data_IF_065547820220
#
_entry.id   IF_065547820220
#
_cell.length_a   1.000
_cell.length_b   1.000
_cell.length_c   1.000
_cell.angle_alpha   90.00
_cell.angle_beta   90.00
_cell.angle_gamma   90.00
#
_symmetry.space_group_name_H-M   'P 1'
#
loop_
_entity.id
_entity.type
_entity.pdbx_description
1 polymer ?
#
# COMPACT_ATOMS: atom_id res chain seq x y z
N UNK A 1 -31.35 34.67 21.70
CA UNK A 1 -31.20 32.85 20.90
C UNK A 1 -32.68 32.90 20.36
N UNK A 2 -33.60 32.95 21.30
CA UNK A 2 -35.32 32.56 20.77
C UNK A 2 -35.64 33.34 19.99
N UNK A 3 -35.47 34.41 19.56
CA UNK A 3 -35.97 35.70 18.42
C UNK A 3 -35.25 34.79 17.13
N UNK A 4 -33.71 34.55 17.02
CA UNK A 4 -33.38 33.77 16.07
C UNK A 4 -33.93 32.59 15.46
N UNK A 5 -34.09 31.81 15.91
CA UNK A 5 -34.77 30.16 15.63
C UNK A 5 -36.26 30.93 15.74
N UNK A 6 -36.78 31.78 15.82
CA UNK A 6 -38.38 32.07 15.29
C UNK A 6 -38.21 32.81 14.10
N UNK A 7 -37.53 33.28 13.37
CA UNK A 7 -37.08 33.48 12.03
C UNK A 7 -36.53 32.63 11.09
N UNK A 8 -35.21 32.01 11.38
CA UNK A 8 -35.53 30.99 11.22
C UNK A 8 -36.17 30.15 10.39
N UNK A 9 -37.27 29.64 11.47
CA UNK A 9 -38.35 29.13 11.66
C UNK A 9 -39.25 29.52 9.99
N UNK A 10 -39.48 30.35 10.48
CA UNK A 10 -40.83 30.84 9.52
C UNK A 10 -39.93 31.70 7.85
N UNK A 11 -38.67 31.86 7.95
CA UNK A 11 -38.30 31.51 6.30
C UNK A 11 -37.94 29.78 5.73
N UNK A 12 -38.04 28.75 6.26
CA UNK A 12 -37.54 27.44 6.39
C UNK A 12 -39.54 26.98 5.83
N UNK A 13 -40.14 27.42 6.55
CA UNK A 13 -41.43 27.57 6.38
C UNK A 13 -41.96 27.73 5.22
N UNK A 14 -41.82 28.94 4.52
CA UNK A 14 -42.18 29.89 3.55
C UNK A 14 -41.78 29.00 1.95
N UNK A 15 -40.44 28.06 2.68
CA UNK A 15 -39.64 27.22 1.46
C UNK A 15 -40.24 25.98 1.39
N UNK A 16 -40.68 25.58 2.21
CA UNK A 16 -41.77 23.92 2.32
C UNK A 16 -42.94 24.10 2.62
N UNK A 17 -43.89 25.20 2.33
CA UNK A 17 -45.86 25.13 2.80
C UNK A 17 -45.83 25.68 0.76
N UNK A 18 -46.59 24.36 0.41
CA UNK A 18 -47.27 24.88 -1.13
C UNK A 18 -48.74 25.49 -0.83
N UNK A 19 -49.11 26.16 -1.42
CA UNK A 19 -50.55 26.39 -1.46
C UNK A 19 -51.71 25.88 -1.15
N UNK A 20 -51.62 24.55 -1.03
CA UNK A 20 -52.73 23.66 -1.13
C UNK A 20 -52.42 23.39 0.95
N UNK A 21 -51.19 23.28 1.54
CA UNK A 21 -50.50 23.41 2.75
C UNK A 21 -51.44 24.55 3.55
N UNK A 22 -51.40 25.29 2.99
CA UNK A 22 -52.17 26.60 3.50
C UNK A 22 -52.98 26.67 3.44
N UNK A 23 -53.98 26.39 2.73
CA UNK A 23 -55.80 25.80 2.38
C UNK A 23 -56.29 24.91 3.78
N UNK A 24 -55.09 23.75 3.90
CA UNK A 24 -55.28 22.85 4.71
C UNK A 24 -55.26 22.74 6.20
N UNK A 25 -53.91 23.77 6.20
CA UNK A 25 -53.73 24.95 7.41
C UNK A 25 -55.48 26.02 8.10
N UNK A 26 -55.62 26.33 7.49
CA UNK A 26 -56.90 27.25 7.29
C UNK A 26 -58.32 26.72 7.93
N UNK A 27 -58.10 25.34 7.13
CA UNK A 27 -58.97 24.48 7.65
C UNK A 27 -59.45 23.71 9.22
N UNK A 28 -58.19 23.98 9.93
CA UNK A 28 -57.78 23.22 11.00
C UNK A 28 -58.16 24.61 12.43
N UNK A 29 -58.91 23.78 13.06
CA UNK A 29 -59.07 24.74 14.34
C UNK A 29 -58.02 25.09 15.34
N UNK A 30 -57.72 25.76 16.31
CA UNK A 30 -57.09 25.87 16.94
C UNK A 30 -56.14 25.14 17.59
N UNK A 31 -56.58 24.11 18.22
CA UNK A 31 -56.21 22.68 19.29
C UNK A 31 -55.43 21.78 18.45
N UNK A 32 -56.20 21.71 16.84
CA UNK A 32 -55.36 20.29 16.41
C UNK A 32 -54.13 21.34 15.39
N UNK A 33 -54.40 22.68 15.54
CA UNK A 33 -52.71 22.96 14.82
C UNK A 33 -51.73 23.17 16.38
N UNK A 34 -52.14 23.59 17.06
CA UNK A 34 -51.03 22.99 18.17
C UNK A 34 -51.23 21.62 18.46
N UNK A 35 -51.70 20.98 18.62
CA UNK A 35 -51.16 19.52 17.98
C UNK A 35 -50.30 18.45 16.87
N UNK A 36 -50.21 19.14 16.02
CA UNK A 36 -49.57 19.02 14.47
C UNK A 36 -48.62 19.74 15.11
N UNK A 37 -48.24 20.89 15.37
CA UNK A 37 -46.78 21.42 16.02
C UNK A 37 -45.84 20.58 16.60
N UNK A 38 -46.95 20.24 17.82
CA UNK A 38 -46.12 19.76 18.74
C UNK A 38 -45.34 18.01 17.91
N UNK A 39 -46.26 17.85 17.48
CA UNK A 39 -46.02 16.55 16.48
C UNK A 39 -44.95 16.22 15.51
N UNK A 40 -44.56 17.69 15.30
CA UNK A 40 -43.51 17.97 14.18
C UNK A 40 -42.50 18.54 14.91
N UNK A 41 -42.82 19.05 15.81
CA UNK A 41 -41.47 19.24 16.78
C UNK A 41 -40.68 18.71 17.03
N UNK A 42 -41.65 17.14 17.81
CA UNK A 42 -41.46 15.96 18.30
C UNK A 42 -40.59 15.02 17.54
N UNK A 43 -40.75 15.32 16.36
CA UNK A 43 -40.23 14.92 14.82
C UNK A 43 -38.53 14.97 14.81
N UNK A 44 -38.96 16.53 14.74
CA UNK A 44 -38.00 16.95 14.24
C UNK A 44 -36.52 16.62 15.54
N UNK A 45 -37.39 16.35 16.62
CA UNK A 45 -36.03 16.80 17.98
C UNK A 45 -35.61 15.22 17.82
N UNK A 46 -36.29 14.00 17.45
CA UNK A 46 -35.70 12.77 17.15
C UNK A 46 -34.91 13.00 16.25
N UNK A 47 -35.33 13.32 14.89
CA UNK A 47 -34.56 13.19 13.57
C UNK A 47 -32.96 14.06 14.13
N UNK A 48 -33.00 15.12 14.63
CA UNK A 48 -31.60 15.90 14.84
C UNK A 48 -30.74 15.19 15.64
N UNK A 49 -31.38 13.91 16.72
CA UNK A 49 -30.66 13.59 17.93
C UNK A 49 -30.47 12.33 17.25
N UNK A 50 -31.10 11.65 16.36
CA UNK A 50 -30.54 10.45 15.76
C UNK A 50 -29.23 11.04 14.70
N UNK A 51 -29.51 12.06 13.95
CA UNK A 51 -28.30 12.79 12.91
C UNK A 51 -27.44 12.95 13.85
N UNK A 52 -27.18 13.16 15.48
CA UNK A 52 -25.93 13.52 16.07
C UNK A 52 -25.58 11.93 15.99
N UNK A 53 -26.09 11.31 17.05
CA UNK A 53 -25.60 9.59 17.52
C UNK A 53 -25.22 9.50 15.95
N UNK A 54 -25.86 9.70 14.95
CA UNK A 54 -24.89 9.00 13.89
C UNK A 54 -23.59 9.88 13.59
N UNK A 55 -23.48 11.00 13.48
CA UNK A 55 -22.22 11.89 13.24
C UNK A 55 -21.00 11.42 14.38
N UNK A 56 -21.64 11.13 15.36
CA UNK A 56 -20.55 10.73 16.93
C UNK A 56 -20.01 9.31 16.43
N UNK A 57 -20.67 8.52 16.11
CA UNK A 57 -20.20 7.40 15.22
C UNK A 57 -19.43 7.46 14.22
N UNK A 58 -19.60 8.20 13.29
CA UNK A 58 -18.84 8.61 12.30
C UNK A 58 -17.53 8.79 12.61
N UNK A 59 -17.72 9.87 13.22
CA UNK A 59 -16.38 10.94 13.53
C UNK A 59 -15.21 9.84 14.68
N UNK A 60 -16.00 8.91 15.65
CA UNK A 60 -14.91 7.94 16.02
C UNK A 60 -14.50 6.96 14.82
N UNK A 61 -15.19 6.38 13.99
CA UNK A 61 -14.63 5.68 13.01
C UNK A 61 -13.65 6.59 12.05
N UNK A 62 -13.73 7.56 11.24
CA UNK A 62 -12.65 8.60 11.00
C UNK A 62 -11.37 8.74 11.90
N UNK A 63 -11.56 9.37 13.21
CA UNK A 63 -10.72 9.34 14.05
C UNK A 63 -9.57 7.80 14.55
N UNK A 64 -10.56 6.47 14.13
CA UNK A 64 -9.45 5.45 14.15
C UNK A 64 -9.10 5.31 13.09
N UNK A 65 -9.72 5.10 11.75
CA UNK A 65 -9.11 5.29 10.14
C UNK A 65 -7.60 6.37 10.24
N UNK A 66 -7.99 7.69 10.61
CA UNK A 66 -6.57 8.69 10.63
C UNK A 66 -5.62 7.91 11.41
N UNK A 67 -5.60 7.20 12.96
CA UNK A 67 -4.59 6.87 13.62
C UNK A 67 -4.23 5.68 12.64
N UNK A 68 -4.82 4.91 12.03
CA UNK A 68 -3.96 3.70 11.21
C UNK A 68 -4.06 4.49 10.16
N UNK A 69 -4.05 5.61 9.21
CA UNK A 69 -3.05 5.93 8.02
C UNK A 69 -2.22 6.46 8.77
N UNK A 70 -1.62 6.92 9.69
CA UNK A 70 -0.35 7.52 10.40
C UNK A 70 0.42 6.34 10.16
N UNK A 71 0.06 5.38 11.28
CA UNK A 71 0.97 4.06 10.88
C UNK A 71 1.27 3.42 10.07
N UNK A 72 0.34 3.75 8.72
CA UNK A 72 0.42 2.94 7.09
C UNK A 72 1.76 3.79 6.86
N UNK A 73 1.32 5.44 6.68
CA UNK A 73 2.38 6.27 6.13
C UNK A 73 3.96 6.04 6.98
N UNK A 74 4.12 6.04 8.00
CA UNK A 74 5.30 5.25 8.83
C UNK A 74 6.11 4.00 7.99
N UNK A 75 5.86 3.08 8.26
CA UNK A 75 5.55 1.94 7.59
C UNK A 75 6.00 1.71 6.26
N UNK A 76 5.59 2.89 5.42
CA UNK A 76 5.74 3.12 3.95
C UNK A 76 6.88 3.80 3.77
N UNK A 77 6.85 4.77 4.73
CA UNK A 77 8.39 5.26 4.91
C UNK A 77 10.09 4.62 5.14
N UNK A 78 9.81 3.66 6.22
CA UNK A 78 10.36 2.94 6.50
C UNK A 78 10.72 2.03 4.96
N UNK A 79 9.64 1.79 4.61
CA UNK A 79 10.01 0.48 3.84
C UNK A 79 10.83 0.79 2.23
N UNK A 80 10.34 2.02 1.80
CA UNK A 80 10.92 3.07 1.14
C UNK A 80 12.26 3.22 1.25
N UNK A 81 12.84 3.48 2.49
CA UNK A 81 14.33 3.18 3.05
C UNK A 81 15.26 1.58 2.80
N UNK A 82 14.29 0.90 3.01
CA UNK A 82 14.53 -0.48 2.85
C UNK A 82 15.01 -1.02 1.49
N UNK A 83 13.72 -0.44 0.59
CA UNK A 83 13.93 -0.57 -0.73
C UNK A 83 14.96 -0.28 -1.29
N UNK A 84 15.65 1.59 -0.62
CA UNK A 84 16.83 1.58 -1.61
C UNK A 84 18.20 1.28 -0.99
N UNK A 85 17.96 0.76 0.55
CA UNK A 85 19.01 0.14 1.13
C UNK A 85 19.34 -1.54 0.17
N UNK A 86 18.51 -2.07 -0.18
CA UNK A 86 18.82 -3.49 -0.62
C UNK A 86 18.90 -3.51 -2.16
N UNK A 87 18.23 -2.33 -2.89
CA UNK A 87 18.73 -1.69 -4.32
C UNK A 87 20.47 -1.62 -4.10
N UNK A 88 21.37 -0.96 -3.15
CA UNK A 88 22.72 -0.97 -3.23
C UNK A 88 23.84 -2.33 -2.89
N UNK A 89 22.57 -2.85 -1.73
CA UNK A 89 23.51 -4.13 -1.73
C UNK A 89 23.77 -5.04 -3.15
N UNK A 90 22.35 -5.18 -3.81
CA UNK A 90 22.42 -5.78 -4.90
C UNK A 90 23.53 -5.54 -5.96
N UNK A 91 23.42 -4.41 -6.08
CA UNK A 91 24.65 -3.92 -6.92
C UNK A 91 26.23 -4.45 -6.35
N UNK A 92 26.17 -3.87 -5.26
CA UNK A 92 27.53 -4.95 -4.77
C UNK A 92 27.83 -6.49 -4.86
N UNK A 93 26.87 -6.75 -4.83
CA UNK A 93 26.34 -8.30 -4.45
C UNK A 93 26.81 -9.16 -6.33
N UNK A 94 26.21 -7.89 -7.59
CA UNK A 94 26.55 -7.99 -8.48
C UNK A 94 28.26 -7.83 -8.81
N UNK A 95 28.83 -6.93 -8.57
CA UNK A 95 29.99 -6.26 -8.90
C UNK A 95 30.89 -7.80 -8.39
N UNK A 96 30.94 -7.97 -6.85
CA UNK A 96 31.48 -9.42 -6.38
C UNK A 96 31.51 -10.65 -6.87
N UNK A 97 30.40 -10.90 -7.72
CA UNK A 97 29.88 -11.63 -8.83
C UNK A 97 30.25 -12.21 -9.71
N UNK A 98 30.27 -10.94 -10.79
CA UNK A 98 31.39 -10.11 -11.74
C UNK A 98 32.99 -10.78 -11.42
N UNK A 99 33.14 -10.16 -10.50
CA UNK A 99 35.09 -10.19 -10.20
C UNK A 99 35.15 -12.03 -10.41
N UNK A 100 34.09 -12.89 -8.84
CA UNK A 100 34.32 -13.81 -9.19
C UNK A 100 34.58 -14.50 -10.35
N UNK A 101 33.51 -14.58 -11.24
CA UNK A 101 33.27 -15.24 -12.30
C UNK A 101 34.45 -15.06 -13.14
N UNK A 102 35.04 -14.00 -13.35
CA UNK A 102 36.54 -13.59 -14.30
C UNK A 102 37.71 -14.17 -12.88
N UNK A 103 37.73 -14.36 -12.05
CA UNK A 103 38.78 -14.83 -11.16
C UNK A 103 38.68 -16.56 -11.76
N UNK A 104 37.12 -17.06 -11.43
CA UNK A 104 37.11 -18.45 -12.33
C UNK A 104 37.65 -18.61 -13.67
N UNK A 105 37.33 -18.21 -14.62
CA UNK A 105 37.82 -18.32 -15.98
C UNK A 105 39.07 -18.44 -15.78
N UNK A 106 39.76 -17.23 -15.39
CA UNK A 106 40.89 -17.29 -15.38
C UNK A 106 42.25 -18.33 -14.50
N UNK A 107 41.44 -19.08 -13.54
CA UNK A 107 42.05 -20.41 -13.06
C UNK A 107 41.86 -21.34 -13.66
N UNK A 108 40.49 -21.83 -14.75
CA UNK A 108 40.53 -22.43 -15.69
C UNK A 108 41.23 -22.52 -16.70
N UNK A 109 41.20 -21.33 -17.46
CA UNK A 109 42.26 -20.82 -18.55
C UNK A 109 43.87 -21.28 -18.03
N UNK A 110 43.94 -20.65 -16.72
CA UNK A 110 45.67 -21.33 -16.66
C UNK A 110 45.66 -23.20 -16.87
N UNK A 111 44.92 -23.33 -15.41
CA UNK A 111 44.77 -25.24 -15.62
C UNK A 111 44.30 -25.50 -16.86
N UNK A 112 43.69 -25.48 -17.72
CA UNK A 112 43.68 -25.90 -19.48
C UNK A 112 45.04 -25.53 -20.13
N UNK A 113 46.07 -24.36 -19.75
CA UNK A 113 46.78 -24.16 -20.17
C UNK A 113 47.83 -25.27 -19.51
N UNK A 114 48.16 -25.52 -18.59
CA UNK A 114 48.92 -26.44 -17.72
C UNK A 114 48.47 -28.44 -17.87
N UNK A 115 46.95 -28.26 -18.09
CA UNK A 115 46.86 -29.72 -18.46
C UNK A 115 47.26 -30.00 -20.19
N UNK A 116 47.06 -28.86 -20.74
CA UNK A 116 47.95 -29.53 -21.90
C UNK A 116 48.83 -29.33 -22.43
N UNK A 117 49.68 -28.98 -21.55
CA UNK A 117 51.35 -28.58 -21.95
C UNK A 117 51.58 -30.56 -21.03
N UNK A 118 51.06 -30.79 -19.79
CA UNK A 118 51.13 -32.25 -19.30
C UNK A 118 51.18 -32.69 -20.25
N UNK A 119 50.05 -33.15 -20.93
CA UNK A 119 49.63 -33.70 -22.06
C UNK A 119 50.57 -34.29 -22.84
N UNK A 120 50.63 -32.98 -23.34
CA UNK A 120 51.72 -32.95 -24.84
C UNK A 120 53.27 -33.46 -24.02
N UNK A 121 53.98 -33.57 -22.78
CA UNK A 121 54.94 -33.89 -22.35
C UNK A 121 54.40 -35.40 -22.28
N UNK A 122 53.58 -36.13 -21.89
CA UNK A 122 52.96 -37.50 -21.54
C UNK A 122 53.15 -38.12 -23.41
N UNK A 123 52.85 -37.54 -23.95
CA UNK A 123 52.64 -38.26 -25.76
C UNK A 123 53.93 -38.29 -25.84
N UNK A 124 54.89 -37.58 -25.54
CA UNK A 124 56.36 -37.07 -26.05
C UNK A 124 57.30 -38.63 -25.28
N UNK A 125 57.06 -38.33 -24.15
CA UNK A 125 57.48 -39.62 -23.48
C UNK A 125 57.43 -41.02 -23.42
N UNK A 126 56.14 -41.03 -23.77
CA UNK A 126 55.52 -42.26 -24.64
C UNK A 126 55.88 -42.95 -25.61
N UNK A 127 56.54 -41.83 -27.01
CA UNK A 127 56.76 -42.20 -28.13
C UNK A 127 58.32 -42.47 -27.38
N UNK A 128 59.09 -42.42 -26.42
CA UNK A 128 60.47 -42.12 -26.28
C UNK A 128 60.49 -43.73 -25.68
N UNK A 129 59.66 -43.85 -25.31
CA UNK A 129 59.92 -45.80 -24.49
C UNK A 129 59.53 -46.82 -25.69
N UNK A 130 58.32 -46.46 -26.79
CA UNK A 130 58.26 -47.27 -27.81
C UNK A 130 59.54 -47.63 -28.74
N UNK A 131 60.02 -46.08 -28.64
CA UNK A 131 61.31 -46.67 -29.28
C UNK A 131 62.69 -47.26 -28.75
N UNK A 132 62.66 -47.09 -27.46
CA UNK A 132 63.76 -47.95 -26.66
C UNK A 132 62.93 -49.38 -26.48
N UNK A 133 61.95 -49.52 -26.25
CA UNK A 133 61.41 -51.02 -26.22
C UNK A 133 61.19 -51.79 -27.64
N UNK A 134 61.80 -51.39 -29.20
CA UNK A 134 62.24 -51.48 -29.90
C UNK A 134 63.60 -51.57 -30.39
N UNK A 135 64.55 -51.27 -29.72
CA UNK A 135 65.85 -51.56 -29.43
C UNK A 135 66.34 -53.04 -29.71
N UNK A 136 66.87 -53.90 -30.22
CA UNK A 136 67.15 -55.25 -29.90
C UNK A 136 67.94 -55.54 -28.12
N UNK A 137 67.66 -56.24 -27.65
CA UNK A 137 68.61 -56.18 -26.02
C UNK A 137 69.58 -56.76 -26.70
N UNK A 138 70.80 -56.83 -26.54
CA UNK A 138 72.15 -57.59 -26.60
C UNK A 138 72.27 -58.86 -26.06
#
# INVERSE_FOLDING_TARGET
MMHLVQCQSTAIAAGLCTLEDGKELARRTDPQLINDSMTFTIQCVASVSNMGRCLHVRNHEVRALRSKVTIMQRLLKENKKKVREFKEENKRLKKLMDSYANDLVTRSTKQSKTTAELQKQYEKLLVGVKELASCPIP
#
